data_IF_445179844967
#
_entry.id   IF_445179844967
#
_cell.length_a   1.000
_cell.length_b   1.000
_cell.length_c   1.000
_cell.angle_alpha   90.00
_cell.angle_beta   90.00
_cell.angle_gamma   90.00
#
_symmetry.space_group_name_H-M   'P 1'
#
loop_
_entity.id
_entity.type
_entity.pdbx_description
1 polymer ?
#
# COMPACT_ATOMS: atom_id res chain seq x y z
N UNK A 1 -0.28 -20.75 35.25
CA UNK A 1 -0.70 -20.86 34.60
C UNK A 1 0.66 -20.29 32.96
N UNK A 2 0.05 -20.32 31.94
CA UNK A 2 1.11 -20.06 30.69
C UNK A 2 0.80 -18.85 30.70
N UNK A 3 1.51 -17.49 30.39
CA UNK A 3 0.96 -16.72 30.06
C UNK A 3 0.22 -16.07 28.33
N UNK A 4 -0.63 -15.43 28.64
CA UNK A 4 -2.28 -15.37 27.80
C UNK A 4 -1.37 -14.70 26.24
N UNK A 5 -1.21 -15.24 25.32
CA UNK A 5 -0.77 -14.92 23.71
C UNK A 5 -1.17 -13.76 23.91
N UNK A 6 -0.48 -12.28 23.07
CA UNK A 6 -0.40 -11.31 22.71
C UNK A 6 -0.51 -10.88 21.47
N UNK A 7 -1.55 -10.41 20.43
CA UNK A 7 -0.97 -9.83 19.48
C UNK A 7 -1.90 -8.33 19.28
N UNK A 8 -0.64 -7.41 18.87
CA UNK A 8 -1.00 -6.39 18.32
C UNK A 8 -1.26 -6.18 16.68
N UNK A 9 -2.73 -5.84 16.36
CA UNK A 9 -3.16 -4.96 15.11
C UNK A 9 -2.21 -3.35 14.82
N UNK A 10 -1.52 -3.88 14.03
CA UNK A 10 -0.79 -2.87 14.05
C UNK A 10 -1.82 -1.44 12.95
N UNK A 11 -1.72 -0.45 13.00
CA UNK A 11 -2.29 0.57 12.91
C UNK A 11 -1.67 1.93 12.83
N UNK A 12 -1.89 3.97 12.88
CA UNK A 12 -1.17 4.16 12.97
C UNK A 12 -1.79 6.04 13.68
N UNK A 13 -1.73 6.60 14.92
CA UNK A 13 -2.00 7.32 15.55
C UNK A 13 -2.64 8.08 15.13
N UNK A 14 -3.00 8.59 13.63
CA UNK A 14 -4.80 9.05 13.58
C UNK A 14 -5.47 7.87 13.36
N UNK A 15 -5.45 7.08 13.22
CA UNK A 15 -6.65 6.02 13.65
C UNK A 15 -6.10 4.89 14.40
N UNK A 16 -6.35 5.18 15.76
CA UNK A 16 -5.71 4.39 16.81
C UNK A 16 -6.85 3.40 17.42
N UNK A 17 -8.45 3.25 16.54
CA UNK A 17 -9.53 2.59 16.76
C UNK A 17 -9.13 1.31 15.55
N UNK A 18 -8.26 1.24 14.78
CA UNK A 18 -8.25 0.95 13.29
C UNK A 18 -9.51 1.23 12.24
N UNK A 19 -9.20 0.69 11.01
CA UNK A 19 -10.56 1.14 10.31
C UNK A 19 -11.60 -0.01 10.55
N UNK A 20 -13.16 0.16 11.08
CA UNK A 20 -14.36 -0.58 10.76
C UNK A 20 -14.12 -1.63 11.49
N UNK A 21 -15.47 -2.21 11.38
CA UNK A 21 -16.50 -3.48 12.24
C UNK A 21 -15.25 -4.73 12.07
N UNK A 22 -14.20 -4.81 11.01
CA UNK A 22 -13.85 -6.17 10.95
C UNK A 22 -12.96 -6.37 11.55
N UNK A 23 -12.33 -5.49 12.15
CA UNK A 23 -10.87 -5.87 13.05
C UNK A 23 -11.36 -5.66 14.45
N UNK A 24 -12.30 -4.94 14.65
CA UNK A 24 -13.12 -5.33 16.28
C UNK A 24 -13.33 -7.19 16.07
N UNK A 25 -14.11 -7.69 15.19
CA UNK A 25 -14.41 -8.29 14.95
C UNK A 25 -13.45 -9.70 15.34
N UNK A 26 -12.23 -9.23 14.41
CA UNK A 26 -10.58 -10.22 15.01
C UNK A 26 -10.72 -10.20 16.15
N UNK A 27 -10.20 -9.22 16.77
CA UNK A 27 -10.27 -8.87 18.09
C UNK A 27 -11.26 -9.91 19.29
N UNK A 28 -12.58 -9.65 19.09
CA UNK A 28 -13.78 -10.70 19.78
C UNK A 28 -13.17 -12.06 19.52
N UNK A 29 -12.77 -12.43 18.57
CA UNK A 29 -12.92 -13.84 17.93
C UNK A 29 -11.27 -14.50 18.22
N UNK A 30 -10.32 -13.89 18.68
CA UNK A 30 -9.00 -13.85 19.16
C UNK A 30 -8.93 -14.24 20.86
N UNK A 31 -9.97 -13.04 20.98
CA UNK A 31 -10.17 -13.10 22.80
C UNK A 31 -10.96 -14.38 23.01
N UNK A 32 -12.43 -14.77 22.50
CA UNK A 32 -12.63 -15.99 22.20
C UNK A 32 -11.75 -17.31 22.43
N UNK A 33 -10.60 -16.94 21.37
CA UNK A 33 -9.52 -18.16 21.76
C UNK A 33 -8.64 -18.14 22.74
N UNK A 34 -8.61 -17.44 23.99
CA UNK A 34 -7.49 -17.18 24.62
C UNK A 34 -6.44 -16.03 24.27
N UNK A 35 -6.99 -15.43 23.09
CA UNK A 35 -5.67 -14.64 22.96
C UNK A 35 -5.85 -13.04 23.05
N UNK A 36 -5.44 -12.11 23.95
CA UNK A 36 -5.21 -10.85 24.02
C UNK A 36 -4.75 -10.49 22.25
N UNK A 37 -5.56 -9.55 22.35
CA UNK A 37 -5.49 -8.73 20.54
C UNK A 37 -5.64 -7.37 20.85
N UNK A 38 -5.36 -6.21 20.55
CA UNK A 38 -5.41 -4.76 20.37
C UNK A 38 -4.94 -4.41 18.94
N UNK A 39 -5.26 -3.13 19.06
CA UNK A 39 -5.00 -2.35 18.19
C UNK A 39 -3.23 -1.33 19.16
N UNK A 40 -2.11 -1.29 18.04
CA UNK A 40 -1.19 -0.49 18.59
C UNK A 40 -0.69 0.65 17.34
N UNK A 41 -0.12 2.10 17.58
CA UNK A 41 0.13 2.87 16.23
C UNK A 41 1.16 2.47 16.08
N UNK A 42 1.75 2.00 15.07
CA UNK A 42 3.09 2.00 14.73
C UNK A 42 4.12 3.43 14.73
N UNK A 43 3.71 4.22 14.63
CA UNK A 43 3.98 5.78 14.75
C UNK A 43 3.95 5.83 15.88
N UNK A 44 3.41 5.91 17.21
CA UNK A 44 3.03 6.07 18.53
C UNK A 44 4.89 5.76 19.50
N UNK A 45 5.37 6.56 19.30
CA UNK A 45 6.83 5.91 20.29
C UNK A 45 6.43 5.08 21.69
N UNK A 46 5.52 5.66 22.39
CA UNK A 46 5.00 5.02 24.01
C UNK A 46 4.52 3.21 23.52
N UNK A 47 3.83 3.09 22.46
CA UNK A 47 3.85 1.89 22.29
C UNK A 47 4.99 0.29 22.15
N UNK A 48 5.39 -0.04 23.80
CA UNK A 48 5.76 -1.03 24.41
C UNK A 48 5.41 -2.45 23.19
N UNK A 49 6.47 -2.45 22.04
CA UNK A 49 6.62 -3.51 21.01
C UNK A 49 6.62 -4.57 21.72
N UNK A 50 7.52 -4.68 23.10
CA UNK A 50 8.24 -6.02 23.56
C UNK A 50 7.13 -6.48 23.98
N UNK A 51 5.95 -6.14 24.25
CA UNK A 51 5.04 -6.76 25.41
C UNK A 51 4.23 -7.16 24.21
N UNK A 52 4.13 -7.67 23.39
CA UNK A 52 3.40 -8.25 22.16
C UNK A 52 4.08 -9.79 21.67
N UNK A 53 3.48 -10.98 21.40
CA UNK A 53 4.05 -12.08 20.85
C UNK A 53 4.21 -12.20 19.45
N UNK A 54 3.55 -11.16 18.80
CA UNK A 54 2.76 -11.24 17.22
C UNK A 54 2.49 -9.54 17.05
N UNK A 55 2.95 -9.43 16.16
CA UNK A 55 2.77 -8.08 15.32
C UNK A 55 1.81 -8.56 13.93
N UNK A 56 0.64 -7.92 13.74
CA UNK A 56 0.04 -7.66 12.12
C UNK A 56 -0.13 -6.51 11.81
N UNK A 57 0.86 -6.51 10.74
CA UNK A 57 0.23 -5.08 10.27
C UNK A 57 -1.22 -5.04 9.17
N UNK A 58 -2.01 -3.89 9.93
CA UNK A 58 -3.61 -4.08 9.35
C UNK A 58 -3.90 -2.69 8.35
N UNK A 59 -3.52 -1.23 9.59
CA UNK A 59 -4.06 -0.32 8.69
C UNK A 59 -2.71 0.72 8.89
N UNK A 60 -1.57 0.30 8.45
CA UNK A 60 -0.62 1.70 8.63
C UNK A 60 -0.44 2.09 7.38
N UNK A 61 -1.31 3.03 6.78
CA UNK A 61 -1.55 3.50 5.69
C UNK A 61 -0.17 4.72 5.55
N UNK A 62 -0.48 5.23 6.43
CA UNK A 62 0.73 6.45 6.75
C UNK A 62 2.42 6.08 6.18
N UNK A 63 2.64 4.91 6.14
CA UNK A 63 3.62 4.30 5.81
C UNK A 63 4.42 4.75 4.23
N UNK A 64 3.21 5.24 3.70
CA UNK A 64 3.59 6.01 2.41
C UNK A 64 4.34 7.17 2.60
N UNK A 65 4.25 8.11 3.58
CA UNK A 65 4.13 9.17 4.16
C UNK A 65 6.07 8.96 4.89
N UNK A 66 6.68 7.71 5.27
CA UNK A 66 7.35 8.16 6.18
C UNK A 66 7.80 6.76 5.80
N UNK A 67 8.09 6.33 4.75
CA UNK A 67 8.48 5.13 4.49
C UNK A 67 9.53 4.31 5.55
N UNK A 68 11.05 4.98 5.17
CA UNK A 68 12.02 4.79 5.89
C UNK A 68 11.94 4.57 7.42
N UNK A 69 11.13 5.08 7.91
CA UNK A 69 10.95 4.98 9.08
C UNK A 69 10.06 3.58 10.09
N UNK A 70 8.84 3.08 8.33
CA UNK A 70 8.12 2.43 8.85
C UNK A 70 8.98 1.08 8.62
N UNK A 71 9.91 0.95 7.68
CA UNK A 71 10.61 -0.39 7.50
C UNK A 71 11.77 -0.36 8.59
N UNK A 72 12.73 0.67 9.34
CA UNK A 72 13.05 0.58 10.31
C UNK A 72 12.26 -0.01 11.32
N UNK A 73 10.96 0.74 11.69
CA UNK A 73 9.92 0.18 12.65
C UNK A 73 10.02 -1.50 12.26
N UNK A 74 9.39 -2.16 11.09
CA UNK A 74 9.42 -3.17 11.22
C UNK A 74 10.73 -4.45 11.10
N UNK A 75 11.73 -3.52 10.55
CA UNK A 75 12.87 -4.33 11.22
C UNK A 75 13.01 -4.71 13.05
N UNK A 76 12.80 -3.60 13.16
CA UNK A 76 12.96 -3.57 14.93
C UNK A 76 11.52 -4.69 15.31
N UNK A 77 10.52 -4.77 14.95
CA UNK A 77 9.93 -5.90 15.51
C UNK A 77 10.48 -7.31 15.75
N UNK A 78 10.85 -7.23 13.77
CA UNK A 78 11.37 -8.81 13.80
C UNK A 78 10.93 -9.88 13.40
N UNK A 79 10.90 -10.67 13.93
CA UNK A 79 10.31 -12.37 13.40
C UNK A 79 9.21 -12.43 14.45
N UNK A 80 8.43 -11.39 15.67
CA UNK A 80 7.42 -10.98 15.62
C UNK A 80 6.39 -10.66 15.04
N UNK A 81 6.71 -10.16 13.76
CA UNK A 81 6.35 -9.49 12.69
C UNK A 81 5.93 -10.24 11.72
N UNK A 82 4.45 -10.98 11.34
CA UNK A 82 3.62 -12.01 10.92
C UNK A 82 4.33 -11.76 9.71
N UNK A 83 4.05 -10.53 8.39
CA UNK A 83 4.59 -10.77 7.33
C UNK A 83 6.08 -10.46 7.47
N UNK A 84 7.43 -10.95 7.99
CA UNK A 84 8.76 -10.26 8.33
C UNK A 84 9.29 -9.72 7.59
N UNK A 85 10.21 -9.00 8.39
CA UNK A 85 10.65 -7.18 8.17
C UNK A 85 11.09 -7.29 6.55
N UNK A 86 11.90 -7.88 6.30
CA UNK A 86 12.32 -7.60 4.57
C UNK A 86 11.24 -7.68 3.66
N UNK A 87 9.83 -9.03 4.19
CA UNK A 87 9.08 -8.78 2.99
C UNK A 87 8.11 -7.71 2.71
N UNK A 88 7.99 -6.79 3.99
CA UNK A 88 7.48 -5.56 4.15
C UNK A 88 8.41 -4.25 3.84
N UNK A 89 9.44 -4.83 3.61
CA UNK A 89 10.86 -3.77 3.22
C UNK A 89 10.65 -3.88 1.75
N UNK A 90 10.81 -5.00 1.29
CA UNK A 90 10.55 -4.87 -0.30
C UNK A 90 9.26 -4.85 -1.11
N UNK A 91 8.02 -5.82 -0.73
CA UNK A 91 6.55 -4.66 -0.62
C UNK A 91 6.18 -3.79 -0.52
N UNK A 92 6.75 -2.83 0.37
CA UNK A 92 5.94 -1.47 0.85
C UNK A 92 6.65 -0.30 -0.35
N UNK A 93 6.97 -0.88 -1.55
CA UNK A 93 7.56 -0.11 -2.86
C UNK A 93 7.54 -1.02 -4.10
N UNK A 94 6.14 -0.58 -4.98
CA UNK A 94 6.03 -1.30 -6.05
C UNK A 94 7.11 -1.71 -7.38
N UNK A 95 8.56 -1.03 -7.20
CA UNK A 95 9.76 -1.43 -7.84
C UNK A 95 9.54 -2.95 -7.33
N UNK A 96 8.57 -3.53 -6.14
CA UNK A 96 8.83 -5.01 -6.85
C UNK A 96 8.47 -5.93 -7.54
N UNK A 97 7.44 -4.91 -8.48
CA UNK A 97 6.76 -5.03 -9.81
C UNK A 97 7.58 -5.96 -10.63
N UNK A 98 8.77 -5.30 -11.04
CA UNK A 98 10.36 -5.73 -11.35
C UNK A 98 10.44 -6.81 -11.36
N UNK A 99 10.59 -7.27 -9.93
CA UNK A 99 11.15 -8.61 -9.44
C UNK A 99 10.16 -9.53 -9.98
N UNK A 100 8.91 -9.14 -10.06
CA UNK A 100 7.74 -10.78 -10.40
C UNK A 100 8.28 -10.91 -11.75
N UNK A 101 8.07 -9.55 -12.16
CA UNK A 101 8.09 -9.80 -14.00
C UNK A 101 9.53 -10.55 -14.54
N UNK A 102 10.58 -10.47 -13.91
CA UNK A 102 11.65 -10.77 -13.87
C UNK A 102 11.25 -12.57 -13.78
N UNK A 103 10.66 -12.39 -12.47
CA UNK A 103 10.17 -14.31 -12.19
C UNK A 103 9.45 -14.77 -13.33
N UNK A 104 8.66 -13.81 -14.17
CA UNK A 104 7.63 -14.78 -15.06
C UNK A 104 6.11 -14.51 -14.60
N UNK A 105 6.01 -13.95 -13.38
CA UNK A 105 5.06 -13.04 -13.36
C UNK A 105 3.84 -12.38 -14.13
N UNK A 106 3.11 -12.31 -14.70
CA UNK A 106 2.47 -11.46 -15.75
C UNK A 106 2.16 -10.19 -14.88
N UNK A 107 3.03 -8.85 -15.28
CA UNK A 107 3.06 -7.41 -14.56
C UNK A 107 2.49 -6.71 -15.74
N UNK A 108 1.83 -5.63 -15.75
CA UNK A 108 2.17 -4.43 -16.10
C UNK A 108 2.95 -3.65 -16.58
N UNK A 109 3.58 -3.59 -18.22
CA UNK A 109 4.78 -3.32 -18.60
C UNK A 109 4.89 -2.05 -18.01
N UNK A 110 6.52 -1.36 -17.39
CA UNK A 110 6.26 -0.83 -16.12
C UNK A 110 7.77 0.43 -16.21
N UNK A 111 7.70 1.38 -16.73
CA UNK A 111 9.22 1.78 -16.56
C UNK A 111 9.19 2.80 -15.18
N UNK A 112 10.61 2.81 -14.65
CA UNK A 112 10.97 3.47 -13.33
C UNK A 112 11.64 4.20 -14.01
N UNK A 113 11.28 5.68 -13.00
CA UNK A 113 12.36 6.41 -13.20
C UNK A 113 12.80 7.45 -12.23
N UNK A 114 13.72 7.74 -11.29
CA UNK A 114 14.39 8.33 -10.38
C UNK A 114 15.06 9.52 -10.38
N UNK A 115 15.43 9.84 -9.52
CA UNK A 115 16.09 10.84 -9.50
C UNK A 115 17.25 10.73 -10.42
N UNK A 116 17.24 12.19 -11.36
CA UNK A 116 18.88 11.85 -11.78
C UNK A 116 18.22 11.07 -13.39
N UNK A 117 17.51 10.20 -13.78
CA UNK A 117 17.10 9.59 -14.61
C UNK A 117 16.67 9.82 -16.03
N UNK A 118 16.71 9.98 -17.51
CA UNK A 118 16.37 10.56 -18.23
C UNK A 118 14.41 10.40 -18.03
N UNK A 119 13.77 11.09 -19.08
CA UNK A 119 12.30 11.20 -18.74
C UNK A 119 12.36 10.43 -20.05
N UNK A 120 11.14 9.33 -20.14
CA UNK A 120 11.07 8.40 -20.82
C UNK A 120 9.92 9.14 -21.84
N UNK A 121 10.37 8.46 -23.31
CA UNK A 121 9.04 8.65 -23.99
C UNK A 121 7.69 7.90 -23.72
N UNK A 122 6.56 8.96 -23.61
CA UNK A 122 5.37 8.69 -23.51
C UNK A 122 4.87 8.16 -24.76
N UNK A 123 3.91 7.07 -24.65
CA UNK A 123 3.28 6.74 -26.01
C UNK A 123 2.01 5.99 -25.83
N UNK A 124 0.87 6.35 -25.94
CA UNK A 124 -0.59 5.41 -25.79
C UNK A 124 -0.99 6.16 -24.50
N UNK A 125 -2.32 5.94 -24.23
CA UNK A 125 -2.51 6.38 -22.97
C UNK A 125 -1.48 5.69 -21.73
N UNK A 126 -1.70 6.72 -20.78
CA UNK A 126 -0.46 6.24 -19.77
C UNK A 126 -0.96 6.33 -18.19
N UNK A 127 -0.74 5.62 -17.36
CA UNK A 127 -0.84 6.17 -15.68
C UNK A 127 0.51 6.37 -15.11
N UNK A 128 0.71 7.34 -14.47
CA UNK A 128 1.70 7.32 -13.73
C UNK A 128 1.41 7.62 -12.36
N UNK A 129 2.54 7.12 -11.56
CA UNK A 129 2.77 7.10 -10.04
C UNK A 129 3.54 6.94 -9.44
N UNK A 130 3.52 7.34 -8.07
CA UNK A 130 4.94 6.76 -7.44
C UNK A 130 4.91 5.37 -6.65
N UNK A 131 6.06 5.13 -6.46
CA UNK A 131 6.63 3.37 -6.67
C UNK A 131 5.73 3.27 -5.07
N UNK A 132 6.13 4.53 -4.02
CA UNK A 132 5.58 4.78 -2.59
C UNK A 132 4.10 5.24 -2.63
N UNK A 133 3.35 4.65 -2.74
CA UNK A 133 2.08 5.59 -2.28
C UNK A 133 0.71 4.69 -1.97
N UNK A 134 -0.01 5.43 -0.98
CA UNK A 134 -1.53 4.74 -0.40
C UNK A 134 -2.79 5.89 -1.18
N UNK A 135 -3.67 5.25 -1.53
CA UNK A 135 -4.64 6.23 -1.68
C UNK A 135 -4.80 6.58 -2.97
N UNK A 136 -3.82 6.35 -3.64
CA UNK A 136 -4.11 6.92 -5.16
C UNK A 136 -3.22 8.26 -5.28
N UNK A 137 -2.58 8.34 -4.11
CA UNK A 137 -2.22 9.88 -3.90
C UNK A 137 -1.05 9.41 -4.97
N UNK A 138 -1.02 11.15 -5.99
CA UNK A 138 0.04 11.16 -6.88
C UNK A 138 -0.36 10.53 -8.04
N UNK A 139 -1.65 9.87 -8.26
CA UNK A 139 -1.89 8.61 -9.41
C UNK A 139 -2.40 9.42 -10.15
N UNK A 140 -2.21 9.40 -11.68
CA UNK A 140 -2.84 10.12 -12.60
C UNK A 140 -3.10 9.38 -14.03
N UNK A 141 -4.10 9.41 -15.00
CA UNK A 141 -4.07 9.02 -16.24
C UNK A 141 -4.20 9.98 -16.95
N UNK A 142 -3.62 9.77 -18.36
CA UNK A 142 -2.98 10.63 -18.99
C UNK A 142 -3.20 10.19 -20.88
N UNK A 143 -4.41 10.38 -21.90
CA UNK A 143 -4.20 10.73 -22.61
C UNK A 143 -3.08 10.95 -23.77
N UNK A 144 -2.70 10.60 -24.85
CA UNK A 144 -1.69 11.25 -25.80
C UNK A 144 -1.71 12.78 -25.82
N UNK A 145 -2.83 13.34 -25.65
CA UNK A 145 -2.83 14.64 -26.05
C UNK A 145 -2.39 15.32 -24.69
N UNK A 146 -2.35 14.62 -23.38
CA UNK A 146 -2.13 15.16 -22.13
C UNK A 146 -0.87 14.62 -21.55
N UNK A 147 -0.35 13.83 -22.42
CA UNK A 147 1.61 13.77 -22.29
C UNK A 147 2.67 14.56 -21.44
N UNK A 148 2.20 16.10 -22.12
CA UNK A 148 3.01 17.12 -20.91
C UNK A 148 2.41 17.10 -19.42
N UNK A 149 1.22 16.96 -19.31
CA UNK A 149 0.69 17.03 -17.89
C UNK A 149 1.29 15.43 -17.12
N UNK A 150 1.06 14.55 -17.90
CA UNK A 150 2.04 12.90 -17.39
C UNK A 150 3.57 13.58 -17.24
N UNK A 151 4.08 14.09 -17.82
CA UNK A 151 5.80 14.51 -17.90
C UNK A 151 5.92 15.19 -16.48
N UNK A 152 5.16 16.47 -16.34
CA UNK A 152 5.08 17.25 -15.18
C UNK A 152 4.52 16.28 -13.67
N UNK A 153 3.79 15.61 -13.91
CA UNK A 153 3.53 14.62 -12.53
C UNK A 153 4.85 13.65 -12.86
N UNK A 154 5.83 13.21 -13.69
CA UNK A 154 6.90 12.33 -13.45
C UNK A 154 8.17 13.01 -12.57
N UNK A 155 8.27 14.59 -13.18
CA UNK A 155 8.90 15.76 -12.92
C UNK A 155 8.81 15.51 -11.56
N UNK A 156 7.40 15.95 -10.76
CA UNK A 156 7.15 16.41 -9.36
C UNK A 156 7.36 15.13 -8.58
N UNK A 157 7.47 14.06 -8.89
CA UNK A 157 7.61 12.98 -8.07
C UNK A 157 9.25 12.74 -8.20
N UNK A 158 9.94 12.73 -9.06
CA UNK A 158 11.44 13.08 -9.17
C UNK A 158 11.80 13.91 -7.96
N UNK A 159 11.31 14.98 -8.47
CA UNK A 159 12.08 16.17 -7.52
C UNK A 159 11.57 16.11 -6.41
N UNK A 160 10.75 15.16 -5.75
CA UNK A 160 10.84 15.28 -4.41
C UNK A 160 11.44 13.92 -3.56
N UNK A 161 12.47 13.17 -4.35
CA UNK A 161 13.36 11.96 -3.96
C UNK A 161 13.01 10.63 -4.13
N UNK A 162 11.03 10.69 -4.87
CA UNK A 162 10.84 9.50 -5.24
C UNK A 162 10.76 8.83 -6.39
N UNK A 163 10.45 7.74 -6.49
CA UNK A 163 10.55 6.98 -8.47
C UNK A 163 9.21 7.13 -8.49
N UNK A 164 9.03 7.36 -9.45
CA UNK A 164 8.02 8.08 -10.90
C UNK A 164 8.09 5.91 -11.30
N UNK A 165 6.31 5.27 -11.27
CA UNK A 165 5.88 4.45 -12.14
C UNK A 165 5.39 4.96 -13.01
N UNK A 166 6.11 4.69 -14.40
CA UNK A 166 5.40 4.98 -15.72
C UNK A 166 4.50 3.19 -16.46
N UNK A 167 3.16 3.53 -16.24
CA UNK A 167 2.49 2.28 -16.96
C UNK A 167 1.86 2.45 -18.48
N UNK A 168 1.57 1.85 -19.57
CA UNK A 168 0.27 1.74 -20.24
C UNK A 168 -1.05 1.68 -19.52
N UNK A 169 -1.82 2.39 -19.79
CA UNK A 169 -3.75 2.42 -19.32
C UNK A 169 -4.18 1.16 -19.69
N UNK A 170 -4.32 -0.22 -18.95
CA UNK A 170 -5.06 -0.86 -19.37
C UNK A 170 -6.66 -0.79 -19.87
N UNK A 171 -7.01 -0.57 -20.62
CA UNK A 171 -8.53 -0.47 -21.25
C UNK A 171 -9.73 -1.03 -20.54
N UNK A 172 -9.29 -2.19 -20.21
CA UNK A 172 -10.03 -3.28 -19.35
C UNK A 172 -10.61 -3.13 -18.50
N UNK A 173 -9.64 -2.40 -17.60
CA UNK A 173 -10.38 -1.65 -16.41
C UNK A 173 -11.39 -0.91 -16.25
N UNK A 174 -11.49 -0.13 -17.46
CA UNK A 174 -12.38 0.56 -17.94
C UNK A 174 -14.14 -0.01 -17.73
N UNK A 175 -13.94 -1.31 -18.25
CA UNK A 175 -14.85 -2.06 -18.70
C UNK A 175 -15.10 -3.14 -17.55
N UNK A 176 -13.94 -3.85 -16.92
CA UNK A 176 -13.85 -5.22 -16.05
C UNK A 176 -13.71 -4.76 -14.93
N UNK A 177 -12.62 -3.61 -14.35
CA UNK A 177 -12.46 -3.55 -13.13
C UNK A 177 -10.81 -4.08 -13.07
N UNK A 178 -11.51 -4.48 -11.63
CA UNK A 178 -10.00 -4.74 -10.94
C UNK A 178 -10.50 -6.02 -10.40
N UNK A 179 -9.86 -7.40 -10.82
CA UNK A 179 -10.51 -8.21 -9.12
C UNK A 179 -8.99 -8.77 -8.14
N UNK A 180 -9.39 -8.38 -6.75
CA UNK A 180 -8.77 -8.69 -5.79
C UNK A 180 -8.92 -10.12 -5.42
N UNK A 181 -7.55 -11.03 -5.36
CA UNK A 181 -8.15 -12.31 -4.87
C UNK A 181 -7.62 -12.37 -3.38
N UNK A 182 -7.87 -12.81 -2.19
CA UNK A 182 -7.51 -12.34 -0.89
C UNK A 182 -7.12 -13.99 -0.66
N UNK A 183 -6.33 -14.46 0.00
CA UNK A 183 -5.42 -15.81 0.42
C UNK A 183 -5.35 -15.58 1.58
N UNK A 184 -5.80 -16.86 2.61
CA UNK A 184 -5.48 -16.94 3.50
C UNK A 184 -4.90 -18.71 3.85
N UNK A 185 -4.15 -18.42 4.48
CA UNK A 185 -3.17 -20.15 4.74
C UNK A 185 -2.29 -20.57 3.16
N UNK A 186 -2.50 -19.66 2.34
CA UNK A 186 -2.19 -20.26 0.91
C UNK A 186 -3.47 -20.80 0.23
N UNK A 187 -4.74 -20.47 1.09
CA UNK A 187 -5.91 -20.89 -0.10
C UNK A 187 -7.05 -20.02 -0.39
N UNK A 188 -7.12 -19.56 -1.31
CA UNK A 188 -7.94 -18.78 -2.16
C UNK A 188 -9.25 -18.59 -1.10
N UNK A 189 -9.32 -17.21 -0.19
CA UNK A 189 -10.63 -17.33 0.35
C UNK A 189 -12.08 -16.37 -0.10
N UNK A 190 -11.40 -15.37 -0.94
CA UNK A 190 -12.51 -14.40 -1.16
C UNK A 190 -11.74 -13.98 -2.52
N UNK A 191 -12.93 -13.60 -3.26
CA UNK A 191 -12.77 -12.51 -4.87
C UNK A 191 -13.23 -11.25 -4.15
N UNK A 192 -12.91 -10.08 -5.17
CA UNK A 192 -13.59 -9.20 -4.79
C UNK A 192 -13.63 -8.53 -5.79
N UNK A 193 -14.10 -7.68 -6.53
CA UNK A 193 -14.47 -6.61 -7.58
C UNK A 193 -14.02 -5.44 -7.20
N UNK A 194 -13.40 -4.70 -8.23
CA UNK A 194 -13.39 -3.22 -7.90
C UNK A 194 -13.31 -2.10 -9.17
N UNK A 195 -14.29 -1.35 -9.06
CA UNK A 195 -14.06 -0.39 -10.60
C UNK A 195 -12.75 0.43 -10.91
N UNK A 196 -12.53 0.67 -12.18
CA UNK A 196 -11.79 1.42 -12.14
C UNK A 196 -11.93 3.23 -11.46
N UNK A 197 -11.49 3.45 -10.75
CA UNK A 197 -10.97 4.60 -9.66
C UNK A 197 -10.52 6.11 -10.85
N UNK A 198 -9.93 5.79 -11.39
CA UNK A 198 -8.99 7.01 -12.12
C UNK A 198 -9.81 7.25 -13.32
N UNK A 199 -10.40 8.59 -13.76
CA UNK A 199 -10.53 9.16 -14.57
C UNK A 199 -9.81 9.74 -15.72
N UNK A 200 -9.91 9.63 -17.01
CA UNK A 200 -9.36 10.06 -17.93
C UNK A 200 -8.40 11.62 -17.62
N UNK A 201 -8.02 11.36 -18.18
CA UNK A 201 -6.23 12.65 -17.93
C UNK A 201 -7.05 13.86 -16.41
N UNK A 202 -7.02 13.04 -15.52
CA UNK A 202 -7.21 13.66 -14.13
C UNK A 202 -5.63 12.55 -13.49
N UNK A 203 -5.08 13.59 -12.52
CA UNK A 203 -4.88 13.09 -11.32
C UNK A 203 -6.00 12.96 -10.29
N UNK A 204 -5.89 11.62 -9.70
CA UNK A 204 -6.41 11.50 -8.27
C UNK A 204 -6.33 12.67 -7.59
N UNK A 205 -7.21 13.21 -6.32
CA UNK A 205 -7.39 14.20 -5.84
C UNK A 205 -6.61 14.06 -4.26
N UNK A 206 -5.26 14.71 -4.38
CA UNK A 206 -4.18 14.95 -2.92
C UNK A 206 -5.62 14.85 -2.14
N UNK A 207 -5.74 14.25 -1.37
CA UNK A 207 -6.56 13.92 -0.14
C UNK A 207 -4.93 13.34 0.91
N UNK A 208 -5.15 14.35 1.64
CA UNK A 208 -3.76 14.54 2.48
C UNK A 208 -4.04 13.56 3.95
N UNK A 209 -4.88 13.54 4.09
CA UNK A 209 -5.21 12.69 5.75
C UNK A 209 -5.24 11.38 4.90
N UNK A 210 -4.93 10.21 5.25
CA UNK A 210 -4.53 8.84 5.11
C UNK A 210 -5.90 8.06 5.21
N UNK A 211 -6.89 8.71 5.82
CA UNK A 211 -8.39 8.45 5.86
C UNK A 211 -9.20 9.08 5.19
N UNK A 212 -9.33 9.74 4.30
CA UNK A 212 -10.07 9.68 3.15
C UNK A 212 -9.46 9.50 2.08
N UNK A 213 -8.37 9.46 1.59
CA UNK A 213 -7.52 8.79 0.70
C UNK A 213 -7.78 7.09 0.86
N UNK A 214 -8.29 6.64 1.85
CA UNK A 214 -8.65 5.34 2.11
C UNK A 214 -10.51 5.33 1.87
N UNK A 215 -11.08 6.10 2.55
CA UNK A 215 -12.23 6.46 2.38
C UNK A 215 -13.46 6.64 0.80
N UNK A 216 -12.34 6.99 0.01
CA UNK A 216 -12.27 7.30 -1.41
C UNK A 216 -12.19 5.69 -2.28
N UNK A 217 -11.29 5.31 -1.34
CA UNK A 217 -11.14 3.67 -2.07
C UNK A 217 -12.19 2.57 -1.67
N UNK A 218 -12.66 2.77 -0.73
CA UNK A 218 -13.50 1.96 0.57
C UNK A 218 -15.13 1.90 0.31
N UNK A 219 -15.28 2.91 0.05
CA UNK A 219 -16.66 3.63 -0.48
C UNK A 219 -17.30 3.54 -1.98
#
# INVERSE_FOLDING_TARGET
MAPVPRVALATFAELPDGWVKDELAVCRRLGAAGIEAGFAAWDDPEVDWDAYDLVVIRNTWNYSRQRDRFVAWARRIGERLRNGPELVAWNSDKAYLSDLAAAGVPTAPTRFVGPGDPLPRLDGEVAVKPTVSAGARDTGRFSPSHHAEATALIERIIASGRTAMVQPYLRSVDRLGETAIVHIGGIESHVLRKRGVLRPDEVAPVVEDALGAAAAMHG
#
